data_IF_606222692980
#
_entry.id   IF_606222692980
#
_cell.length_a   1.000
_cell.length_b   1.000
_cell.length_c   1.000
_cell.angle_alpha   90.00
_cell.angle_beta   90.00
_cell.angle_gamma   90.00
#
_symmetry.space_group_name_H-M   'P 1'
#
loop_
_entity.id
_entity.type
_entity.pdbx_description
1 polymer ?
#
# COMPACT_ATOMS: atom_id res chain seq x y z
N UNK A 1 17.28 10.67 2.57
CA UNK A 1 18.09 11.53 2.01
C UNK A 1 17.12 12.52 1.42
N UNK A 2 17.54 14.08 1.44
CA UNK A 2 16.54 15.05 0.52
C UNK A 2 17.06 15.91 -0.39
N UNK A 3 16.42 16.24 -1.33
CA UNK A 3 16.48 16.89 -2.54
C UNK A 3 15.55 18.34 -2.53
N UNK A 4 16.14 19.31 -2.94
CA UNK A 4 15.56 20.36 -3.16
C UNK A 4 15.02 20.33 -4.95
N UNK A 5 13.61 20.47 -5.61
CA UNK A 5 13.06 20.48 -7.05
C UNK A 5 13.29 22.28 -6.74
N UNK A 6 13.76 23.36 -7.19
CA UNK A 6 13.21 24.09 -7.14
C UNK A 6 12.12 25.16 -7.67
N UNK A 7 11.60 25.85 -7.81
CA UNK A 7 10.81 26.70 -8.47
C UNK A 7 11.08 27.30 -9.89
N UNK A 8 10.49 27.27 -10.85
CA UNK A 8 10.98 28.20 -12.54
C UNK A 8 10.14 28.68 -12.84
N UNK A 9 10.83 30.25 -12.82
CA UNK A 9 10.00 31.49 -12.92
C UNK A 9 8.87 31.64 -11.92
N UNK A 10 9.27 31.25 -10.52
CA UNK A 10 8.01 31.72 -9.51
C UNK A 10 6.30 30.68 -9.94
N UNK A 11 6.74 29.53 -10.82
CA UNK A 11 5.88 28.75 -11.01
C UNK A 11 6.73 26.92 -10.57
N UNK A 12 5.43 26.30 -10.15
CA UNK A 12 5.76 24.84 -9.82
C UNK A 12 6.03 24.03 -11.61
N UNK A 13 7.10 23.41 -10.71
CA UNK A 13 7.48 22.29 -11.94
C UNK A 13 6.73 21.17 -12.31
N UNK A 14 6.31 21.02 -11.56
CA UNK A 14 5.00 19.26 -11.63
C UNK A 14 3.79 20.13 -10.96
N UNK A 15 2.82 19.26 -11.34
CA UNK A 15 0.87 19.35 -10.57
C UNK A 15 1.67 19.37 -9.23
N UNK A 16 0.83 20.08 -8.90
CA UNK A 16 1.41 20.80 -6.85
C UNK A 16 0.32 20.03 -6.17
N UNK A 17 -0.54 19.44 -6.67
CA UNK A 17 -1.86 18.53 -5.94
C UNK A 17 -1.63 17.60 -5.99
N UNK A 18 -0.63 17.15 -6.15
CA UNK A 18 -0.29 15.22 -5.97
C UNK A 18 1.02 15.12 -5.15
N UNK A 19 0.87 13.91 -4.93
CA UNK A 19 2.47 12.93 -4.32
C UNK A 19 2.95 12.65 -5.36
N UNK A 20 4.33 12.68 -5.26
CA UNK A 20 4.90 12.30 -6.87
C UNK A 20 5.46 11.21 -6.29
N UNK A 21 5.73 10.05 -6.74
CA UNK A 21 6.71 8.90 -6.29
C UNK A 21 7.23 8.51 -7.37
N UNK A 22 8.02 7.87 -7.49
CA UNK A 22 9.32 7.14 -8.47
C UNK A 22 9.40 5.97 -7.58
N UNK A 23 9.16 5.02 -8.03
CA UNK A 23 9.15 3.50 -7.61
C UNK A 23 9.97 2.85 -8.34
N UNK A 24 11.04 2.08 -7.30
CA UNK A 24 12.00 1.08 -8.53
C UNK A 24 12.34 0.11 -7.31
N UNK A 25 11.26 -1.01 -6.71
CA UNK A 25 11.29 -2.00 -6.19
C UNK A 25 12.31 -1.88 -4.74
N UNK A 26 13.63 -1.72 -4.69
CA UNK A 26 14.52 -1.48 -3.72
C UNK A 26 14.54 -0.35 -3.11
N UNK A 27 14.35 0.70 -4.09
CA UNK A 27 14.26 2.05 -3.45
C UNK A 27 13.43 3.16 -4.19
N UNK A 28 12.73 4.38 -3.76
CA UNK A 28 12.12 4.87 -4.26
C UNK A 28 12.18 6.53 -4.06
N UNK A 29 12.16 7.73 -4.94
CA UNK A 29 11.95 8.90 -4.62
C UNK A 29 10.44 9.42 -4.35
N UNK A 30 10.20 10.50 -3.53
CA UNK A 30 8.84 11.17 -3.41
C UNK A 30 9.21 12.37 -3.32
N UNK A 31 8.14 13.17 -3.97
CA UNK A 31 8.37 14.94 -3.86
C UNK A 31 7.07 15.17 -3.60
N UNK A 32 7.42 16.16 -2.71
CA UNK A 32 6.00 16.92 -1.73
C UNK A 32 6.37 18.31 -1.77
N UNK A 33 5.09 18.76 -2.18
CA UNK A 33 4.94 20.86 -2.60
C UNK A 33 5.12 21.65 -1.78
N UNK A 34 6.11 22.39 -1.50
CA UNK A 34 6.02 24.11 -0.85
C UNK A 34 5.64 24.82 -1.49
N UNK A 35 4.86 25.76 -0.18
CA UNK A 35 4.27 26.85 -0.14
C UNK A 35 5.07 28.02 -1.31
N UNK A 36 6.43 27.81 -1.51
CA UNK A 36 7.47 28.67 -2.51
C UNK A 36 7.43 28.20 -3.74
N UNK A 37 6.76 27.29 -4.01
CA UNK A 37 6.54 26.41 -5.74
C UNK A 37 7.66 25.69 -5.80
N UNK A 38 8.72 25.21 -4.64
CA UNK A 38 9.55 24.29 -4.82
C UNK A 38 8.65 22.85 -4.22
N UNK A 39 9.37 21.63 -4.32
CA UNK A 39 9.35 20.89 -3.87
C UNK A 39 10.81 19.97 -3.12
N UNK A 40 10.40 19.66 -1.93
CA UNK A 40 10.83 18.69 -0.96
C UNK A 40 10.76 17.41 -1.72
N UNK A 41 11.88 17.08 -2.03
CA UNK A 41 12.13 15.30 -2.76
C UNK A 41 13.26 14.08 -1.41
N UNK A 42 13.05 13.32 -1.34
CA UNK A 42 13.52 12.25 -0.47
C UNK A 42 13.19 11.25 -0.98
N UNK A 43 15.10 10.74 -1.03
CA UNK A 43 14.75 9.41 -1.76
C UNK A 43 15.24 8.61 -0.51
N UNK A 44 14.43 7.56 -0.42
CA UNK A 44 14.23 6.14 0.35
C UNK A 44 15.31 4.89 -0.40
N UNK A 45 16.47 4.17 0.42
CA UNK A 45 17.47 3.50 -0.09
C UNK A 45 17.79 3.11 0.41
N UNK A 46 18.30 1.37 0.77
CA UNK A 46 18.88 0.77 1.96
C UNK A 46 20.32 1.47 1.84
N UNK A 47 20.70 1.50 3.00
CA UNK A 47 22.38 1.82 3.25
C UNK A 47 23.70 1.25 2.35
N UNK A 48 23.50 0.29 2.23
CA UNK A 48 23.97 -0.63 1.14
C UNK A 48 24.10 0.14 -0.25
N UNK A 49 23.37 0.64 -0.98
CA UNK A 49 22.98 1.37 -1.79
C UNK A 49 23.98 2.63 -2.25
N UNK A 50 23.71 3.57 -0.80
CA UNK A 50 24.01 4.67 -0.47
C UNK A 50 25.55 4.68 -0.06
N UNK A 51 25.85 3.05 0.19
CA UNK A 51 27.77 2.73 0.65
C UNK A 51 28.72 3.21 -0.94
N UNK A 52 27.94 2.44 -1.86
CA UNK A 52 27.99 2.16 -3.33
C UNK A 52 28.29 3.41 -4.13
N UNK A 53 27.63 4.47 -3.36
CA UNK A 53 27.64 5.56 -4.50
C UNK A 53 28.93 6.55 -3.77
N UNK A 54 30.29 6.87 -4.09
CA UNK A 54 31.51 7.33 -3.78
C UNK A 54 31.82 8.46 -4.42
N UNK A 55 31.20 8.37 -5.62
CA UNK A 55 32.12 9.53 -6.77
C UNK A 55 30.96 10.61 -6.98
N UNK A 56 30.92 11.43 -7.52
CA UNK A 56 29.97 12.37 -8.43
C UNK A 56 29.18 11.39 -9.71
N UNK A 57 30.62 10.69 -10.17
CA UNK A 57 30.03 10.04 -11.53
C UNK A 57 28.69 8.63 -11.42
N UNK A 58 29.39 8.00 -9.97
CA UNK A 58 28.26 7.11 -9.36
C UNK A 58 26.97 7.69 -8.87
N UNK A 59 26.81 8.43 -8.79
CA UNK A 59 25.82 9.40 -8.11
C UNK A 59 25.12 9.72 -9.30
N UNK A 60 25.61 10.43 -10.14
CA UNK A 60 24.42 10.77 -11.59
C UNK A 60 24.56 9.60 -12.36
N UNK A 61 25.44 8.77 -12.60
CA UNK A 61 24.87 7.16 -13.19
C UNK A 61 23.78 6.90 -12.25
N UNK A 62 23.88 6.19 -11.06
CA UNK A 62 22.38 6.15 -10.42
C UNK A 62 21.17 6.74 -10.80
N UNK A 63 21.48 8.53 -10.45
CA UNK A 63 20.37 9.23 -10.83
C UNK A 63 19.83 9.11 -12.24
N UNK A 64 20.92 9.14 -13.30
CA UNK A 64 20.40 9.29 -14.78
C UNK A 64 19.27 7.79 -15.30
N UNK A 65 20.20 6.34 -14.80
CA UNK A 65 19.70 5.28 -14.99
C UNK A 65 18.17 4.79 -14.19
N UNK A 66 17.98 5.53 -13.00
CA UNK A 66 16.76 5.12 -12.19
C UNK A 66 15.80 5.97 -12.21
N UNK A 67 15.80 7.56 -12.23
CA UNK A 67 15.31 8.82 -12.12
C UNK A 67 15.80 9.59 -12.81
N UNK A 68 15.81 9.59 -14.75
CA UNK A 68 16.10 10.58 -15.52
C UNK A 68 15.24 11.60 -15.04
N UNK A 69 13.96 11.61 -15.46
CA UNK A 69 13.21 13.02 -15.27
C UNK A 69 13.56 13.47 -14.03
N UNK A 70 13.52 12.99 -12.79
CA UNK A 70 13.95 13.80 -11.42
C UNK A 70 15.39 14.91 -11.44
N UNK A 71 16.64 14.06 -12.35
CA UNK A 71 17.33 15.13 -12.80
C UNK A 71 17.21 16.28 -13.50
N UNK A 72 16.18 16.07 -14.32
CA UNK A 72 16.06 17.25 -15.45
C UNK A 72 15.24 18.89 -14.23
N UNK A 73 14.51 17.75 -12.99
CA UNK A 73 13.48 18.79 -12.18
C UNK A 73 14.74 19.66 -11.11
N UNK A 74 15.78 18.19 -10.71
CA UNK A 74 16.43 18.82 -9.31
C UNK A 74 17.48 19.18 -10.09
N UNK A 75 18.19 19.26 -10.73
CA UNK A 75 19.45 19.55 -11.34
C UNK A 75 20.65 18.62 -10.85
N UNK A 76 21.77 18.26 -11.99
CA UNK A 76 22.91 17.62 -11.67
C UNK A 76 23.79 17.69 -10.65
N UNK A 77 24.20 19.38 -10.41
CA UNK A 77 24.72 19.89 -9.85
C UNK A 77 24.10 20.05 -8.20
N UNK A 78 22.86 20.55 -8.42
CA UNK A 78 22.59 20.32 -6.38
C UNK A 78 22.40 18.40 -6.24
N UNK A 79 22.21 17.67 -7.21
CA UNK A 79 21.90 16.08 -6.92
C UNK A 79 23.15 16.27 -6.00
N UNK A 80 24.56 16.29 -6.93
CA UNK A 80 25.75 15.88 -6.19
C UNK A 80 26.54 16.59 -4.86
N UNK A 81 25.84 17.82 -4.78
CA UNK A 81 26.23 18.71 -3.96
C UNK A 81 25.47 18.44 -2.53
N UNK A 82 24.12 18.20 -2.37
CA UNK A 82 23.84 17.34 -1.88
C UNK A 82 23.72 16.34 -1.12
N UNK A 83 24.26 15.03 -2.14
CA UNK A 83 24.40 13.96 -1.55
C UNK A 83 25.86 13.98 -1.25
N UNK A 84 26.57 14.83 -1.19
CA UNK A 84 28.04 14.66 -0.54
C UNK A 84 28.00 15.74 0.82
N UNK A 85 27.31 16.67 0.75
CA UNK A 85 27.02 17.75 1.73
C UNK A 85 26.21 17.08 3.10
N UNK A 86 25.27 15.79 2.87
CA UNK A 86 24.31 15.33 3.52
C UNK A 86 24.44 13.91 3.74
N UNK A 87 23.76 13.72 5.21
CA UNK A 87 24.41 11.59 5.08
C UNK A 87 22.62 11.36 5.20
N UNK A 88 22.52 10.09 4.71
CA UNK A 88 21.72 9.58 4.45
C UNK A 88 21.24 8.91 6.09
N UNK A 89 20.08 9.65 6.29
CA UNK A 89 19.26 9.36 7.60
C UNK A 89 18.94 7.57 7.87
N UNK A 90 19.01 6.98 9.27
CA UNK A 90 18.52 6.24 9.39
C UNK A 90 17.18 5.99 9.97
N UNK A 91 15.62 5.22 9.15
CA UNK A 91 14.45 5.11 9.23
C UNK A 91 14.17 4.25 10.54
N UNK A 92 13.86 4.36 11.85
CA UNK A 92 13.69 3.53 12.60
C UNK A 92 11.85 3.41 12.98
N UNK A 93 12.04 1.75 13.51
CA UNK A 93 10.46 1.70 13.55
C UNK A 93 10.40 0.89 15.14
N UNK A 94 9.81 1.31 15.86
CA UNK A 94 9.56 0.84 17.47
C UNK A 94 8.13 0.64 18.04
N UNK A 95 7.92 -0.49 18.88
CA UNK A 95 6.79 -0.88 19.05
C UNK A 95 7.14 -0.63 20.63
N UNK A 96 6.12 -0.46 21.57
CA UNK A 96 6.30 -0.59 23.26
C UNK A 96 5.04 -1.35 23.28
N UNK A 97 5.19 -1.73 24.84
CA UNK A 97 3.40 -1.95 25.38
C UNK A 97 4.60 -2.48 26.99
N UNK A 98 3.91 -2.13 27.78
CA UNK A 98 2.95 -1.01 28.27
C UNK A 98 3.21 0.42 27.30
N UNK A 99 2.26 1.34 26.95
CA UNK A 99 2.55 2.83 27.17
C UNK A 99 2.89 3.32 28.68
N UNK A 100 2.37 2.58 29.77
CA UNK A 100 1.48 3.41 30.84
C UNK A 100 2.57 2.42 31.68
N UNK A 101 3.10 2.91 32.94
CA UNK A 101 3.72 3.04 33.91
C UNK A 101 2.40 1.56 34.87
N UNK A 102 2.67 0.90 35.14
CA UNK A 102 1.43 -0.02 36.59
C UNK A 102 0.65 0.94 37.38
N UNK A 103 1.66 2.24 37.89
CA UNK A 103 1.11 2.90 39.01
C UNK A 103 0.25 4.25 38.78
N UNK A 104 0.32 4.23 37.08
CA UNK A 104 0.06 5.49 36.68
C UNK A 104 0.38 6.81 36.84
N UNK A 105 1.79 7.06 37.06
CA UNK A 105 2.62 8.26 37.06
C UNK A 105 3.25 8.37 35.53
N UNK A 106 3.42 7.58 34.84
CA UNK A 106 4.32 8.24 33.42
C UNK A 106 3.52 7.48 32.27
N UNK A 107 3.36 7.99 31.43
CA UNK A 107 2.69 7.58 29.80
C UNK A 107 3.25 7.91 28.93
N UNK A 108 3.71 7.49 27.86
CA UNK A 108 4.12 7.29 26.76
C UNK A 108 3.07 7.44 25.30
N UNK A 109 3.31 8.88 24.27
CA UNK A 109 3.28 8.89 23.38
C UNK A 109 3.97 9.66 22.46
N UNK A 110 2.98 9.50 21.09
CA UNK A 110 3.51 9.81 19.92
C UNK A 110 4.85 8.50 19.78
N UNK A 111 5.80 9.12 19.06
CA UNK A 111 7.59 8.58 18.60
C UNK A 111 8.13 7.51 19.84
N UNK A 112 7.96 8.33 21.30
CA UNK A 112 8.34 7.67 22.54
C UNK A 112 7.21 6.28 22.76
N UNK A 113 6.58 6.42 22.48
CA UNK A 113 5.52 4.99 22.35
C UNK A 113 5.56 4.44 21.12
N UNK A 114 5.54 5.04 19.98
CA UNK A 114 5.23 3.89 18.49
C UNK A 114 6.26 5.10 17.32
N UNK A 115 7.58 4.80 17.86
CA UNK A 115 7.94 5.10 16.34
C UNK A 115 8.04 4.62 15.36
N UNK A 116 7.64 5.45 13.85
CA UNK A 116 7.10 4.31 12.63
C UNK A 116 7.83 4.93 11.46
N UNK A 117 8.32 4.25 10.29
CA UNK A 117 8.98 5.00 9.41
C UNK A 117 7.93 5.38 8.26
N UNK A 118 8.49 6.76 7.84
CA UNK A 118 7.55 7.39 7.13
C UNK A 118 6.44 7.06 5.99
N UNK A 119 6.37 5.65 6.02
CA UNK A 119 5.71 5.21 4.41
C UNK A 119 4.16 5.93 4.52
N UNK A 120 3.93 5.33 5.38
CA UNK A 120 2.00 5.69 5.34
C UNK A 120 2.12 7.41 5.50
N UNK A 121 2.68 8.53 6.32
CA UNK A 121 2.70 9.63 6.53
C UNK A 121 1.68 9.90 8.02
N UNK A 122 2.18 9.11 8.46
CA UNK A 122 0.57 8.87 9.96
C UNK A 122 1.40 8.60 11.21
N UNK A 123 2.76 9.18 11.58
CA UNK A 123 3.59 9.89 12.36
C UNK A 123 3.01 10.36 13.40
N UNK A 124 3.12 12.21 12.69
CA UNK A 124 1.85 12.87 13.74
C UNK A 124 0.77 13.03 13.68
N UNK A 125 0.05 12.15 12.75
CA UNK A 125 -1.29 12.28 12.58
C UNK A 125 -2.06 11.19 13.85
N UNK A 126 -1.15 10.13 13.83
CA UNK A 126 -1.42 9.28 14.92
C UNK A 126 -0.60 10.25 16.64
N UNK A 127 0.42 10.24 16.63
CA UNK A 127 0.60 11.27 17.66
C UNK A 127 -0.44 11.97 18.29
N UNK A 128 -1.05 12.65 17.50
CA UNK A 128 -2.12 13.99 17.88
C UNK A 128 -3.41 13.09 18.57
N UNK A 129 -3.56 12.05 17.28
CA UNK A 129 -4.43 11.20 17.82
C UNK A 129 -4.43 10.42 19.53
N UNK A 130 -3.66 10.31 19.68
CA UNK A 130 -2.70 9.95 20.86
C UNK A 130 -3.62 10.85 21.95
N UNK A 131 -2.94 12.04 22.20
CA UNK A 131 -3.78 13.81 22.41
C UNK A 131 -5.14 13.33 23.25
N UNK A 132 -5.85 12.73 21.68
CA UNK A 132 -7.73 12.83 21.42
C UNK A 132 -7.94 11.73 22.26
N UNK A 133 -7.58 10.54 22.72
CA UNK A 133 -7.83 9.38 23.28
C UNK A 133 -7.79 9.67 24.47
N UNK A 134 -6.00 10.00 24.70
CA UNK A 134 -5.79 10.37 26.46
C UNK A 134 -6.78 11.21 26.89
N UNK A 135 -7.41 12.15 26.68
CA UNK A 135 -8.04 13.33 26.73
C UNK A 135 -9.59 12.85 27.09
N UNK A 136 -9.70 11.67 25.73
CA UNK A 136 -11.23 11.33 26.23
C UNK A 136 -11.15 10.14 27.15
N UNK A 137 -10.45 9.43 27.55
CA UNK A 137 -10.15 8.60 28.61
C UNK A 137 -9.89 9.28 29.59
N UNK A 138 -9.17 10.38 29.81
CA UNK A 138 -9.11 11.04 31.24
C UNK A 138 -10.57 11.81 31.53
N UNK A 139 -11.16 11.92 30.84
CA UNK A 139 -13.24 12.75 30.93
C UNK A 139 -13.67 11.10 31.36
N UNK A 140 -13.46 10.44 30.77
CA UNK A 140 -14.56 9.56 30.87
C UNK A 140 -14.03 8.46 32.40
N UNK A 141 -12.81 8.79 32.58
CA UNK A 141 -12.54 7.96 34.39
C UNK A 141 -12.68 9.13 35.47
N UNK A 142 -12.94 10.57 35.23
CA UNK A 142 -13.09 11.92 35.51
C UNK A 142 -11.92 12.27 36.44
N UNK A 143 -11.62 12.25 35.20
CA UNK A 143 -9.41 12.75 35.95
C UNK A 143 -8.83 12.24 36.35
N UNK A 144 -9.36 10.58 36.90
CA UNK A 144 -8.39 10.04 37.67
C UNK A 144 -7.48 9.29 36.59
N UNK A 145 -6.13 9.56 37.04
CA UNK A 145 -4.81 9.47 35.95
C UNK A 145 -4.63 7.67 35.76
N UNK A 146 -4.66 6.94 36.65
CA UNK A 146 -3.68 5.69 37.14
C UNK A 146 -5.29 4.84 35.97
N UNK A 147 -6.24 5.31 36.32
CA UNK A 147 -7.30 4.36 35.81
C UNK A 147 -7.95 5.20 34.33
N UNK A 148 -7.52 5.81 34.08
CA UNK A 148 -7.33 6.57 32.43
C UNK A 148 -5.86 6.08 31.85
N UNK A 149 -5.19 6.12 32.13
CA UNK A 149 -3.32 5.30 31.66
C UNK A 149 -4.10 4.02 31.51
N UNK A 150 -5.01 3.20 32.32
CA UNK A 150 -4.92 2.03 32.31
C UNK A 150 -5.60 1.72 30.86
N UNK A 151 -6.87 2.33 30.74
CA UNK A 151 -7.89 2.07 29.71
C UNK A 151 -7.13 3.22 28.70
N UNK A 152 -6.27 3.38 28.17
CA UNK A 152 -6.11 4.39 27.52
C UNK A 152 -4.66 3.40 27.18
N UNK A 153 -3.73 2.88 27.56
CA UNK A 153 -2.97 1.18 27.43
C UNK A 153 -3.62 0.36 26.98
N UNK A 154 -4.78 -0.10 27.40
CA UNK A 154 -5.63 -1.45 26.96
C UNK A 154 -6.37 -1.22 24.71
N UNK A 155 -6.39 0.41 24.56
CA UNK A 155 -7.04 0.87 23.45
C UNK A 155 -5.73 0.77 22.65
N UNK A 156 -5.22 1.78 22.75
CA UNK A 156 -4.33 2.48 21.79
C UNK A 156 -3.21 1.72 21.90
N UNK A 157 -2.16 0.79 22.65
CA UNK A 157 -1.77 -0.06 22.27
C UNK A 157 -1.71 -0.71 20.78
N UNK A 158 -3.18 -1.28 20.68
CA UNK A 158 -3.41 -2.07 19.67
C UNK A 158 -3.56 -1.35 18.44
N UNK A 159 -3.71 0.20 18.36
CA UNK A 159 -3.75 0.98 17.52
C UNK A 159 -2.34 1.31 16.83
N UNK A 160 -1.79 1.52 17.85
CA UNK A 160 -0.30 2.14 17.67
C UNK A 160 0.47 1.47 17.11
N UNK A 161 0.05 -0.07 17.56
CA UNK A 161 1.06 -1.42 16.35
C UNK A 161 0.68 -1.47 15.47
N UNK A 162 -0.92 -1.46 15.15
CA UNK A 162 -1.21 -1.64 13.78
C UNK A 162 -0.96 -1.06 12.82
N UNK A 163 -0.65 0.70 12.85
CA UNK A 163 -0.41 1.40 12.25
C UNK A 163 0.87 1.39 12.05
N UNK A 164 1.99 1.11 12.85
CA UNK A 164 3.21 0.72 12.94
C UNK A 164 3.57 -0.35 11.51
N UNK A 165 2.96 -1.45 11.70
CA UNK A 165 2.37 -2.38 10.60
C UNK A 165 2.19 -2.09 9.34
N UNK A 166 0.98 -1.18 9.54
CA UNK A 166 0.66 -0.68 8.24
C UNK A 166 1.65 0.38 7.16
N UNK A 167 2.59 1.39 7.95
CA UNK A 167 3.54 1.90 7.55
C UNK A 167 4.58 1.19 6.52
N UNK A 168 4.96 0.06 7.44
CA UNK A 168 5.74 -1.11 6.40
C UNK A 168 4.82 -1.58 5.91
N UNK A 169 3.70 -2.38 5.88
CA UNK A 169 3.09 -2.58 4.53
C UNK A 169 3.38 -1.65 3.35
N UNK A 170 2.61 -0.65 3.79
CA UNK A 170 2.85 0.67 3.07
C UNK A 170 4.16 1.21 2.13
N UNK A 171 5.20 1.05 2.68
CA UNK A 171 6.51 0.71 1.86
C UNK A 171 6.71 -0.21 1.10
N UNK A 172 6.03 -1.65 0.86
CA UNK A 172 6.37 -2.83 0.43
C UNK A 172 5.24 -2.19 -1.29
N UNK A 173 4.01 -1.58 -0.78
CA UNK A 173 3.12 -1.13 -1.86
C UNK A 173 3.89 0.02 -2.52
N UNK A 174 4.46 1.00 -2.21
CA UNK A 174 5.01 2.07 -2.89
C UNK A 174 6.12 1.61 -3.47
N UNK A 175 7.05 0.82 -3.31
CA UNK A 175 8.72 0.28 -3.84
C UNK A 175 8.06 -0.84 -4.96
N UNK A 176 6.93 -1.74 -4.64
CA UNK A 176 6.90 -2.83 -5.89
C UNK A 176 5.48 -3.09 -5.93
N UNK A 177 4.31 -3.12 -4.95
CA UNK A 177 2.88 -3.03 -6.11
C UNK A 177 2.71 -2.07 -7.00
N UNK A 178 2.82 -0.92 -6.96
CA UNK A 178 2.24 0.28 -7.40
C UNK A 178 3.16 -0.02 -9.01
N UNK A 179 4.05 -1.03 -9.06
CA UNK A 179 4.40 -1.05 -10.57
C UNK A 179 3.30 -2.57 -10.87
N UNK A 180 2.96 -3.15 -10.21
CA UNK A 180 2.25 -4.22 -11.08
C UNK A 180 0.32 -3.93 -11.42
N UNK A 181 0.31 -4.63 -12.46
CA UNK A 181 -1.02 -4.39 -13.18
C UNK A 181 -1.88 -5.00 -12.39
N UNK A 182 -1.89 -5.85 -11.53
CA UNK A 182 -2.90 -6.49 -10.74
C UNK A 182 -3.22 -5.69 -9.60
N UNK A 183 -2.54 -4.67 -9.23
CA UNK A 183 -2.41 -4.10 -7.82
C UNK A 183 -3.60 -2.62 -8.79
N UNK A 184 -3.13 -2.07 -9.42
CA UNK A 184 -4.08 -1.36 -10.70
C UNK A 184 -5.51 -1.85 -10.81
N UNK A 185 -5.54 -2.69 -11.11
CA UNK A 185 -7.24 -3.38 -11.01
C UNK A 185 -7.98 -3.95 -9.88
N UNK A 186 -6.98 -4.00 -8.92
CA UNK A 186 -8.09 -4.52 -7.54
C UNK A 186 -7.60 -2.67 -7.53
N UNK A 187 -7.04 -1.84 -7.33
CA UNK A 187 -7.88 -0.53 -6.88
C UNK A 187 -9.04 -0.22 -7.60
N UNK A 188 -9.03 -0.64 -8.56
CA UNK A 188 -10.27 -0.18 -9.94
C UNK A 188 -11.29 -0.85 -9.15
N UNK A 189 -11.59 -2.33 -8.84
CA UNK A 189 -12.47 -3.00 -8.05
C UNK A 189 -12.73 -2.33 -6.72
N UNK A 190 -11.97 -2.03 -6.02
CA UNK A 190 -11.93 -0.98 -4.71
C UNK A 190 -12.85 0.15 -4.45
N UNK A 191 -12.54 1.15 -5.50
CA UNK A 191 -12.85 1.85 -5.93
C UNK A 191 -14.45 2.17 -6.69
N UNK A 192 -14.52 1.00 -7.54
CA UNK A 192 -15.98 0.40 -8.12
C UNK A 192 -16.86 0.17 -6.74
N UNK A 193 -16.48 -1.06 -6.05
CA UNK A 193 -17.36 -1.15 -5.27
C UNK A 193 -17.28 -0.34 -3.73
N UNK A 194 -16.75 0.42 -3.14
CA UNK A 194 -16.31 1.89 -2.63
C UNK A 194 -17.82 2.46 -3.08
N UNK A 195 -17.45 3.15 -4.80
CA UNK A 195 -18.47 3.87 -5.00
C UNK A 195 -20.45 3.19 -4.76
N UNK A 196 -20.50 2.04 -4.85
CA UNK A 196 -21.41 0.82 -4.92
C UNK A 196 -21.94 1.24 -3.41
N UNK A 197 -21.03 0.49 -2.64
CA UNK A 197 -21.33 0.37 -1.23
C UNK A 197 -20.82 1.21 -0.17
N UNK A 198 -20.70 2.15 -0.14
CA UNK A 198 -19.32 3.09 0.70
C UNK A 198 -19.91 2.74 1.97
N UNK A 199 -20.35 2.26 2.58
CA UNK A 199 -20.69 2.19 4.32
C UNK A 199 -20.02 0.29 4.51
N UNK A 200 -19.89 -0.34 3.51
CA UNK A 200 -19.68 -1.98 3.29
C UNK A 200 -17.79 -1.74 2.43
N UNK A 201 -17.67 -1.07 1.61
CA UNK A 201 -16.56 -1.15 1.45
C UNK A 201 -15.50 0.09 1.07
N UNK A 202 -14.84 -0.15 2.42
CA UNK A 202 -14.22 1.61 2.39
C UNK A 202 -12.65 0.99 2.29
N UNK A 203 -12.09 2.01 0.70
CA UNK A 203 -10.16 1.23 0.55
C UNK A 203 -9.64 1.70 1.96
N UNK A 204 -8.72 0.71 2.08
CA UNK A 204 -7.90 0.46 3.18
C UNK A 204 -6.95 2.37 3.52
N UNK A 205 -6.54 2.46 2.43
CA UNK A 205 -5.91 4.21 2.51
C UNK A 205 -7.03 5.48 2.76
N UNK A 206 -8.73 5.31 2.03
CA UNK A 206 -9.70 6.14 2.54
C UNK A 206 -9.71 5.92 3.96
N UNK A 207 -9.90 4.67 4.91
CA UNK A 207 -10.03 4.17 6.17
C UNK A 207 -8.85 4.78 7.19
N UNK A 208 -7.73 4.71 6.74
CA UNK A 208 -6.33 5.75 7.83
C UNK A 208 -6.25 6.79 7.53
N UNK A 209 -6.67 7.39 6.34
CA UNK A 209 -6.42 8.87 6.04
C UNK A 209 -7.20 9.73 6.21
N UNK A 210 -8.27 9.01 5.72
CA UNK A 210 -9.55 10.20 5.75
C UNK A 210 -11.00 9.69 6.80
N UNK A 211 -10.16 8.67 7.55
CA UNK A 211 -11.45 8.56 9.17
C UNK A 211 -10.63 8.54 10.07
N UNK A 212 -11.29 8.41 11.25
CA UNK A 212 -10.98 8.15 12.55
C UNK A 212 -11.60 6.68 12.74
N UNK A 213 -11.45 5.85 12.18
CA UNK A 213 -11.66 4.36 12.62
C UNK A 213 -10.41 4.09 12.77
N UNK A 214 -10.43 2.86 14.17
CA UNK A 214 -9.17 2.64 14.95
C UNK A 214 -8.18 1.71 13.93
N UNK A 215 -7.23 1.75 14.38
CA UNK A 215 -6.22 1.39 12.65
C UNK A 215 -6.09 -0.20 13.22
N UNK A 216 -6.39 -1.02 14.01
CA UNK A 216 -6.60 -1.77 14.83
C UNK A 216 -7.49 -2.86 13.60
N UNK A 217 -9.03 -1.73 13.69
CA UNK A 217 -9.99 -2.41 12.98
C UNK A 217 -9.73 -1.82 11.74
N UNK A 218 -9.27 -0.91 10.79
CA UNK A 218 -8.92 -0.69 9.68
C UNK A 218 -8.16 -2.27 8.85
N UNK A 219 -6.56 -2.42 9.49
CA UNK A 219 -6.25 -4.14 9.54
C UNK A 219 -7.49 -4.95 9.12
N UNK A 220 -8.50 -5.21 10.05
CA UNK A 220 -9.69 -6.06 10.22
C UNK A 220 -10.23 -6.25 9.04
N UNK A 221 -10.79 -5.02 8.64
CA UNK A 221 -11.45 -5.05 7.73
C UNK A 221 -10.88 -4.89 6.54
N UNK A 222 -9.56 -4.59 6.10
CA UNK A 222 -8.60 -5.23 5.14
C UNK A 222 -8.37 -6.60 4.91
N UNK A 223 -8.69 -7.01 6.04
CA UNK A 223 -8.45 -8.77 5.89
C UNK A 223 -9.74 -9.57 5.26
N UNK A 224 -10.67 -8.73 6.31
CA UNK A 224 -12.12 -9.79 5.67
C UNK A 224 -12.36 -9.01 4.05
N UNK A 225 -12.14 -8.29 3.52
CA UNK A 225 -11.86 -7.42 2.13
C UNK A 225 -11.28 -8.52 0.95
N UNK A 226 -10.28 -8.81 1.49
CA UNK A 226 -9.36 -9.39 0.98
C UNK A 226 -9.64 -10.92 0.84
N UNK A 227 -10.24 -11.75 2.02
CA UNK A 227 -10.79 -12.96 2.39
C UNK A 227 -12.54 -12.97 1.07
N UNK A 228 -12.68 -11.96 0.94
CA UNK A 228 -14.22 -11.83 0.12
C UNK A 228 -13.77 -12.03 -1.20
N UNK A 229 -12.50 -11.40 -1.59
CA UNK A 229 -12.58 -11.09 -2.92
C UNK A 229 -11.39 -12.41 -3.27
N UNK A 230 -10.99 -12.73 -2.67
CA UNK A 230 -9.60 -14.53 -2.85
C UNK A 230 -11.40 -15.38 -3.03
N UNK A 231 -12.63 -15.20 -2.38
CA UNK A 231 -13.75 -16.28 -2.51
C UNK A 231 -14.49 -16.25 -3.74
N UNK A 232 -14.72 -14.67 -4.33
CA UNK A 232 -15.35 -14.11 -5.10
C UNK A 232 -14.63 -14.79 -7.00
N UNK A 233 -13.03 -14.76 -6.34
CA UNK A 233 -11.90 -15.15 -7.73
C UNK A 233 -12.50 -17.16 -7.69
N UNK A 234 -11.83 -17.25 -6.38
CA UNK A 234 -12.05 -18.94 -6.23
C UNK A 234 -13.44 -19.29 -6.95
N UNK A 235 -14.47 -18.91 -7.09
CA UNK A 235 -15.65 -19.20 -7.43
C UNK A 235 -15.42 -18.54 -8.90
N UNK A 236 -15.02 -17.71 -9.47
CA UNK A 236 -15.13 -17.49 -10.37
C UNK A 236 -14.55 -18.24 -11.76
N UNK A 237 -13.83 -19.25 -11.10
CA UNK A 237 -12.42 -19.84 -11.56
C UNK A 237 -12.99 -21.29 -11.86
N UNK A 238 -13.77 -21.72 -10.41
CA UNK A 238 -14.36 -23.07 -10.53
C UNK A 238 -15.69 -23.11 -11.54
N UNK A 239 -16.42 -21.85 -11.83
CA UNK A 239 -17.35 -21.61 -13.01
C UNK A 239 -16.88 -21.70 -14.36
N UNK A 240 -15.80 -20.71 -13.95
CA UNK A 240 -14.94 -20.89 -16.48
C UNK A 240 -14.60 -22.18 -16.60
N UNK A 241 -13.56 -23.19 -15.05
CA UNK A 241 -13.43 -24.62 -15.27
C UNK A 241 -14.52 -25.28 -15.63
N UNK A 242 -15.98 -25.22 -15.37
CA UNK A 242 -16.94 -26.35 -15.29
C UNK A 242 -17.43 -25.80 -16.77
N UNK A 243 -17.31 -24.33 -17.52
CA UNK A 243 -17.85 -23.71 -18.42
C UNK A 243 -16.87 -24.85 -19.44
N UNK A 244 -15.65 -24.12 -19.08
CA UNK A 244 -14.75 -25.18 -20.51
C UNK A 244 -14.75 -26.50 -20.10
N UNK A 245 -15.05 -27.44 -19.16
CA UNK A 245 -14.88 -28.79 -19.45
C UNK A 245 -16.88 -28.95 -19.64
N UNK A 246 -17.53 -28.20 -20.05
CA UNK A 246 -18.85 -28.68 -20.71
C UNK A 246 -18.76 -28.44 -21.92
N UNK A 247 -17.62 -27.13 -22.30
CA UNK A 247 -17.30 -27.03 -23.92
C UNK A 247 -16.44 -27.97 -24.31
N UNK A 248 -15.53 -28.62 -23.42
CA UNK A 248 -14.64 -29.56 -24.06
C UNK A 248 -15.33 -31.31 -24.06
N UNK A 249 -16.55 -31.15 -23.11
CA UNK A 249 -17.23 -32.83 -23.70
C UNK A 249 -18.14 -32.37 -25.02
N UNK A 250 -18.93 -31.24 -25.29
CA UNK A 250 -19.37 -30.83 -26.18
C UNK A 250 -19.17 -31.32 -27.24
N UNK A 251 -17.50 -30.69 -27.63
CA UNK A 251 -16.54 -30.78 -29.02
C UNK A 251 -16.03 -32.33 -28.95
N UNK A 252 -15.64 -32.52 -28.11
CA UNK A 252 -14.94 -34.02 -28.20
C UNK A 252 -15.49 -35.15 -27.78
N UNK A 253 -16.28 -35.30 -26.89
CA UNK A 253 -16.93 -36.60 -26.14
C UNK A 253 -18.14 -36.73 -27.32
N UNK A 254 -19.38 -35.84 -27.45
CA UNK A 254 -20.31 -35.74 -28.63
C UNK A 254 -20.43 -36.51 -29.64
N UNK A 255 -19.52 -35.88 -30.44
CA UNK A 255 -19.22 -36.55 -32.12
C UNK A 255 -18.71 -38.16 -31.69
N UNK A 256 -17.80 -38.74 -30.97
CA UNK A 256 -17.88 -39.49 -30.38
C UNK A 256 -19.16 -40.80 -30.27
N UNK A 257 -19.91 -40.05 -29.35
CA UNK A 257 -20.97 -40.56 -28.61
C UNK A 257 -21.84 -41.21 -30.11
N UNK A 258 -22.45 -39.62 -30.65
CA UNK A 258 -23.26 -39.76 -31.70
C UNK A 258 -22.34 -40.68 -32.93
N UNK A 259 -21.05 -41.13 -33.12
CA UNK A 259 -20.68 -41.66 -34.07
C UNK A 259 -21.01 -43.46 -33.47
N UNK A 260 -20.75 -43.39 -32.18
CA UNK A 260 -20.86 -44.72 -31.88
C UNK A 260 -22.56 -45.25 -32.31
N UNK A 261 -23.42 -44.46 -31.64
CA UNK A 261 -24.72 -44.49 -31.92
C UNK A 261 -24.94 -44.30 -33.14
N UNK A 262 -25.02 -44.19 -34.27
CA UNK A 262 -24.58 -43.90 -35.49
C UNK A 262 -24.49 -44.84 -36.37
N UNK A 263 -23.38 -45.80 -35.39
CA UNK A 263 -22.57 -47.10 -36.22
C UNK A 263 -23.10 -48.22 -35.49
N UNK A 264 -23.97 -48.38 -34.16
CA UNK A 264 -24.64 -49.43 -33.56
C UNK A 264 -26.16 -49.48 -33.71
N UNK A 265 -26.35 -47.81 -33.60
CA UNK A 265 -28.33 -48.09 -33.78
C UNK A 265 -28.84 -47.59 -35.05
N UNK A 266 -28.17 -46.85 -36.05
CA UNK A 266 -28.73 -46.95 -36.70
C UNK A 266 -28.57 -48.23 -37.72
N UNK A 267 -29.92 -49.58 -38.50
CA UNK A 267 -29.60 -50.31 -39.56
C UNK A 267 -28.58 -49.45 -40.79
N UNK A 268 -27.85 -49.90 -41.26
CA UNK A 268 -27.33 -49.53 -42.97
C UNK A 268 -28.34 -49.33 -43.59
N UNK A 269 -29.06 -48.88 -44.10
CA UNK A 269 -29.78 -49.09 -45.12
C UNK A 269 -29.32 -49.10 -46.30
N UNK A 270 -29.22 -50.10 -46.70
CA UNK A 270 -28.28 -50.90 -48.25
C UNK A 270 -28.96 -50.32 -49.42
N UNK A 271 -28.82 -49.47 -50.09
CA UNK A 271 -29.54 -49.03 -51.44
C UNK A 271 -28.69 -49.88 -52.38
N UNK A 272 -29.17 -50.79 -52.68
CA UNK A 272 -28.59 -51.72 -54.13
C UNK A 272 -29.48 -50.87 -54.99
N UNK A 273 -28.27 -50.85 -56.41
CA UNK A 273 -28.93 -50.91 -57.61
C UNK A 273 -28.28 -51.62 -57.99
N UNK A 274 -28.71 -52.15 -58.81
CA UNK A 274 -28.49 -53.06 -60.39
C UNK A 274 -29.28 -54.41 -60.34
N UNK A 275 -29.74 -54.39 -61.07
CA UNK A 275 -29.74 -54.45 -62.48
C UNK A 275 -31.32 -53.71 -62.80
#
# INVERSE_FOLDING_TARGET
MEFCIPSKNDQFVMEPNYLHIWPRHQFMLIALPNQDKSFTTTLFSPISIFRKLKTADDVMNFFRQYFPDAVSFIGANEIVETFFSSKPQPLISTKCEPHATHNGDMLLMGDAAHSMAPFYAQGMNSAFEDCLVLFDKLKENNFDFPKAFSAYNETRVRDTHAIVDLSMYNHREMTHYVTLRSFHWRKKIDNALYRLFPRWWIPLYTMVTFTRIPYHQCMALRKRQDRILQIVRGIGYSIVGILLLRRFAWTTIKPFIMRFFVDKVLPKVVTDKVT
#
